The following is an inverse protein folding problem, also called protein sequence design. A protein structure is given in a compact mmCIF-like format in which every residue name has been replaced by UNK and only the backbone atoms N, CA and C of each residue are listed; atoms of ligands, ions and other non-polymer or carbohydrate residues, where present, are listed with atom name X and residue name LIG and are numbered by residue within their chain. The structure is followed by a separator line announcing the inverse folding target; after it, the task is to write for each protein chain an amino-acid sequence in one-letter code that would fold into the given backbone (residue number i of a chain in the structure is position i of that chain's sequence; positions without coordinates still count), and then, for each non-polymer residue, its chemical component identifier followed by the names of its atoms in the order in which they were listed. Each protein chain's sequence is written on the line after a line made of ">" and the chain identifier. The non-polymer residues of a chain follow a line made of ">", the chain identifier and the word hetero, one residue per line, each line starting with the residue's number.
data_IF_522245877082
#
_entry.id   IF_522245877082
#
_cell.length_a   1.000
_cell.length_b   1.000
_cell.length_c   1.000
_cell.angle_alpha   90.00
_cell.angle_beta   90.00
_cell.angle_gamma   90.00
#
_symmetry.space_group_name_H-M   'P 1'
#
loop_
_entity.id
_entity.type
_entity.pdbx_description
1 polymer ?
#
# COMPACT_ATOMS: atom_id res chain seq x y z
N UNK A 1 1.98 -3.26 45.07
CA UNK A 1 1.22 -2.91 43.76
C UNK A 1 0.68 -4.25 42.55
N UNK A 2 -0.22 -4.03 41.66
CA UNK A 2 -0.63 -4.88 41.53
C UNK A 2 0.46 -4.94 39.89
N UNK A 3 1.03 -6.20 39.38
CA UNK A 3 1.85 -6.04 38.47
C UNK A 3 1.01 -6.52 37.41
N UNK A 4 1.43 -5.57 36.46
CA UNK A 4 0.86 -5.63 35.03
C UNK A 4 1.41 -6.58 34.25
N UNK A 5 1.26 -7.89 33.69
CA UNK A 5 2.13 -8.88 33.13
C UNK A 5 1.85 -7.95 31.37
N UNK A 6 3.29 -7.76 30.53
CA UNK A 6 3.45 -7.74 29.29
C UNK A 6 3.59 -9.45 28.65
N UNK A 7 4.47 -10.55 29.57
CA UNK A 7 4.72 -11.87 28.75
C UNK A 7 3.41 -12.63 28.60
N UNK A 8 3.02 -13.07 27.29
CA UNK A 8 1.80 -14.00 26.80
C UNK A 8 2.29 -15.17 26.38
N UNK A 9 3.69 -15.67 26.65
CA UNK A 9 4.21 -16.84 25.94
C UNK A 9 3.91 -18.04 27.22
N UNK A 10 4.79 -19.01 26.66
CA UNK A 10 4.56 -20.50 27.27
C UNK A 10 5.43 -20.36 28.43
N UNK A 11 5.60 -20.55 29.59
CA UNK A 11 6.81 -21.22 30.40
C UNK A 11 6.72 -22.43 30.95
N UNK A 12 8.30 -23.26 30.96
CA UNK A 12 8.03 -24.73 31.42
C UNK A 12 8.66 -24.48 32.84
N UNK A 13 8.28 -25.43 33.60
CA UNK A 13 8.67 -25.38 34.58
C UNK A 13 9.29 -26.94 35.46
N UNK A 14 10.80 -26.91 35.09
CA UNK A 14 11.48 -28.27 35.81
C UNK A 14 12.18 -27.88 37.03
N UNK A 15 11.09 -28.91 37.72
CA UNK A 15 11.47 -29.42 39.09
C UNK A 15 11.85 -30.55 39.50
N UNK A 16 12.24 -31.06 40.76
CA UNK A 16 12.08 -32.11 41.65
C UNK A 16 11.02 -32.70 42.78
N UNK A 17 10.24 -33.57 42.38
CA UNK A 17 9.05 -33.32 43.32
C UNK A 17 9.59 -33.84 44.98
N UNK A 18 10.81 -34.20 44.89
CA UNK A 18 10.80 -35.11 46.23
C UNK A 18 11.72 -33.99 46.75
N UNK A 19 12.05 -33.31 46.52
CA UNK A 19 12.78 -31.39 47.22
C UNK A 19 12.05 -30.21 47.41
N UNK A 20 11.51 -30.03 46.30
CA UNK A 20 9.94 -28.42 46.85
C UNK A 20 9.03 -28.14 46.24
N UNK A 21 8.28 -29.14 46.87
CA UNK A 21 6.82 -29.19 46.25
C UNK A 21 6.02 -28.20 47.07
N UNK A 22 6.55 -27.54 47.94
CA UNK A 22 5.33 -26.17 48.41
C UNK A 22 5.88 -25.26 47.86
N UNK A 23 7.00 -25.04 47.36
CA UNK A 23 7.79 -23.41 46.92
C UNK A 23 6.88 -23.54 45.05
N UNK A 24 7.09 -24.55 44.62
CA UNK A 24 6.36 -24.91 43.00
C UNK A 24 4.98 -25.08 43.13
N UNK A 25 4.33 -25.38 44.08
CA UNK A 25 2.56 -25.19 44.53
C UNK A 25 2.36 -23.76 44.12
N UNK A 26 3.32 -23.01 45.07
CA UNK A 26 2.94 -21.38 45.63
C UNK A 26 3.66 -20.73 44.17
N UNK A 27 4.48 -20.76 43.42
CA UNK A 27 4.77 -20.19 42.19
C UNK A 27 4.14 -20.33 41.14
N UNK A 28 3.34 -21.74 40.91
CA UNK A 28 2.20 -21.82 40.42
C UNK A 28 0.99 -21.06 40.28
N UNK A 29 0.87 -20.81 41.35
CA UNK A 29 -0.48 -20.53 41.51
C UNK A 29 -0.11 -19.03 41.82
N UNK A 30 0.67 -18.24 41.67
CA UNK A 30 0.91 -17.25 41.72
C UNK A 30 1.22 -16.60 40.05
N UNK A 31 1.76 -17.66 39.73
CA UNK A 31 2.18 -17.43 37.55
C UNK A 31 0.38 -17.94 36.94
N UNK A 32 -0.14 -18.48 37.59
CA UNK A 32 -1.54 -18.64 36.81
C UNK A 32 -2.11 -18.28 37.20
N UNK A 33 -2.32 -17.04 38.35
CA UNK A 33 -3.08 -15.84 38.64
C UNK A 33 -2.30 -14.72 37.64
N UNK A 34 -1.23 -14.50 37.61
CA UNK A 34 -0.82 -13.20 36.94
C UNK A 34 -0.91 -13.65 35.09
N UNK A 35 -0.27 -14.30 34.89
CA UNK A 35 0.41 -14.61 33.16
C UNK A 35 -1.20 -15.71 32.66
N UNK A 36 -2.17 -16.38 33.46
CA UNK A 36 -2.82 -17.23 33.17
C UNK A 36 -2.77 -18.30 32.96
N UNK A 37 -3.54 -19.53 33.44
CA UNK A 37 -3.53 -20.93 33.33
C UNK A 37 -3.16 -21.54 31.97
N UNK A 38 -3.27 -20.67 30.89
CA UNK A 38 -2.35 -21.33 29.66
C UNK A 38 -0.99 -21.31 29.27
N UNK A 39 -0.62 -20.40 30.02
CA UNK A 39 0.61 -19.88 29.67
C UNK A 39 1.24 -20.82 30.69
N UNK A 40 1.57 -21.66 31.50
CA UNK A 40 2.50 -22.33 32.80
C UNK A 40 2.18 -23.47 32.12
N UNK A 41 3.20 -24.69 31.82
CA UNK A 41 2.95 -25.51 31.54
C UNK A 41 4.08 -26.12 32.58
N UNK A 42 3.37 -27.72 32.91
CA UNK A 42 4.19 -28.19 34.07
C UNK A 42 4.44 -29.92 33.69
N UNK A 43 5.03 -30.46 33.95
CA UNK A 43 5.52 -31.35 34.49
C UNK A 43 4.38 -32.75 33.82
N UNK A 44 4.90 -34.08 33.19
CA UNK A 44 4.54 -34.49 32.08
C UNK A 44 4.18 -35.83 33.20
N UNK A 45 2.91 -35.59 33.90
CA UNK A 45 2.73 -37.09 34.22
C UNK A 45 1.28 -37.54 34.03
N UNK A 46 0.38 -36.95 33.12
CA UNK A 46 -0.50 -36.95 32.41
C UNK A 46 -0.11 -37.73 31.09
N UNK A 47 1.43 -38.43 30.84
CA UNK A 47 1.49 -39.26 29.95
C UNK A 47 0.82 -40.54 29.06
N UNK A 48 0.28 -40.43 28.34
CA UNK A 48 -0.54 -41.51 27.82
C UNK A 48 0.02 -43.15 28.12
N UNK A 49 -0.34 -43.91 28.45
CA UNK A 49 0.46 -45.26 28.39
C UNK A 49 1.29 -46.00 26.69
N UNK A 50 2.23 -45.94 26.88
CA UNK A 50 2.99 -46.23 25.53
C UNK A 50 3.23 -45.17 24.72
N UNK A 51 3.58 -43.75 25.33
CA UNK A 51 4.12 -43.14 24.95
C UNK A 51 5.31 -42.99 25.23
N UNK A 52 6.62 -42.42 24.00
CA UNK A 52 8.09 -42.35 23.91
C UNK A 52 8.09 -40.62 24.88
N UNK A 53 8.55 -40.89 26.38
CA UNK A 53 8.44 -40.26 27.04
C UNK A 53 9.98 -38.94 26.42
N UNK A 54 10.86 -39.02 26.09
CA UNK A 54 11.43 -38.17 25.47
C UNK A 54 11.23 -37.61 24.61
N UNK A 55 10.44 -38.02 23.39
CA UNK A 55 9.73 -37.45 22.55
C UNK A 55 8.80 -36.35 22.90
N UNK A 56 8.51 -36.45 24.04
CA UNK A 56 6.75 -35.78 24.68
C UNK A 56 8.11 -34.82 25.41
N UNK A 57 8.54 -35.10 26.12
CA UNK A 57 9.84 -33.64 27.08
C UNK A 57 10.48 -33.02 25.34
N UNK A 58 10.65 -33.57 24.76
CA UNK A 58 11.46 -32.63 23.96
C UNK A 58 10.45 -31.80 23.23
N UNK A 59 9.22 -32.11 23.05
CA UNK A 59 7.84 -31.53 22.13
C UNK A 59 7.50 -30.33 23.12
N UNK A 60 7.21 -30.91 24.16
CA UNK A 60 6.95 -29.85 25.90
C UNK A 60 7.98 -28.73 26.07
N UNK A 61 9.52 -28.68 25.89
CA UNK A 61 10.24 -27.67 25.85
C UNK A 61 10.68 -27.41 24.49
N UNK A 62 10.29 -27.69 23.51
CA UNK A 62 9.59 -27.12 22.20
C UNK A 62 9.35 -25.84 21.57
N UNK A 63 8.17 -26.22 22.65
CA UNK A 63 7.22 -25.52 22.97
C UNK A 63 6.95 -24.13 23.49
N UNK A 64 8.08 -23.79 24.66
CA UNK A 64 8.13 -23.21 25.70
C UNK A 64 9.15 -21.98 25.05
N UNK A 65 8.73 -20.92 25.44
CA UNK A 65 9.64 -19.76 25.52
C UNK A 65 10.27 -19.68 26.39
N UNK A 66 10.15 -20.04 28.04
CA UNK A 66 10.64 -19.89 28.94
C UNK A 66 11.22 -21.44 29.66
N UNK A 67 12.15 -21.35 30.33
CA UNK A 67 12.01 -22.69 31.00
C UNK A 67 12.78 -22.05 32.46
N UNK A 68 11.66 -22.50 33.40
CA UNK A 68 12.21 -22.19 35.14
C UNK A 68 13.03 -23.62 35.50
N UNK A 69 13.88 -23.10 36.32
CA UNK A 69 15.05 -24.55 36.60
C UNK A 69 14.65 -24.33 38.14
N UNK A 70 13.64 -24.92 38.78
CA UNK A 70 13.48 -24.96 40.41
C UNK A 70 14.65 -25.90 41.18
N UNK A 71 15.76 -25.02 41.82
CA UNK A 71 16.89 -25.57 42.54
C UNK A 71 16.56 -25.81 44.12
N UNK A 72 16.09 -26.92 44.55
CA UNK A 72 16.05 -26.94 45.97
C UNK A 72 17.38 -27.26 47.17
N UNK A 73 17.47 -27.48 48.57
CA UNK A 73 18.51 -28.09 49.11
C UNK A 73 19.11 -29.74 48.40
N UNK A 74 18.02 -30.07 48.15
CA UNK A 74 18.15 -31.46 47.94
C UNK A 74 18.58 -31.60 46.35
N UNK A 75 18.75 -30.56 45.29
CA UNK A 75 18.41 -31.18 44.21
C UNK A 75 19.39 -31.62 43.47
N UNK A 76 20.75 -30.72 43.95
CA UNK A 76 21.91 -31.84 43.00
C UNK A 76 22.47 -33.63 43.82
N UNK A 77 22.15 -33.45 44.87
CA UNK A 77 22.43 -34.57 45.92
C UNK A 77 20.68 -35.92 45.96
N UNK A 78 20.13 -35.55 44.74
CA UNK A 78 19.26 -36.42 44.54
C UNK A 78 19.60 -37.64 44.55
N UNK A 79 18.77 -39.09 44.54
CA UNK A 79 19.12 -40.22 44.61
C UNK A 79 18.71 -41.25 44.14
N UNK A 80 18.79 -42.10 42.92
CA UNK A 80 17.54 -42.96 42.53
C UNK A 80 17.65 -44.51 43.62
N UNK A 81 16.80 -44.98 43.46
CA UNK A 81 16.49 -46.62 43.98
C UNK A 81 17.66 -47.27 44.01
N UNK A 82 18.60 -47.19 43.05
CA UNK A 82 20.65 -47.34 43.04
C UNK A 82 21.59 -47.02 43.82
N UNK A 83 20.68 -45.69 44.51
CA UNK A 83 21.56 -44.87 45.07
C UNK A 83 22.84 -44.25 44.68
N UNK A 84 22.45 -43.64 43.20
CA UNK A 84 22.96 -43.33 42.13
C UNK A 84 22.76 -41.56 42.29
N UNK A 85 23.44 -40.50 42.18
CA UNK A 85 23.03 -39.28 41.56
C UNK A 85 22.02 -39.31 40.72
N UNK A 86 21.25 -38.71 40.64
CA UNK A 86 19.90 -38.96 40.09
C UNK A 86 20.42 -37.82 38.77
N UNK A 87 20.96 -36.45 38.69
CA UNK A 87 21.63 -35.77 37.93
C UNK A 87 22.60 -36.60 36.62
N UNK A 88 23.68 -37.53 37.39
CA UNK A 88 24.35 -38.30 36.66
C UNK A 88 23.52 -39.08 35.51
N UNK A 89 22.54 -40.00 35.95
CA UNK A 89 22.11 -40.15 34.86
C UNK A 89 21.73 -39.17 33.93
N UNK A 90 21.97 -40.03 32.37
CA UNK A 90 21.80 -39.67 31.40
C UNK A 90 20.27 -39.08 30.80
N UNK A 91 19.40 -40.28 31.52
CA UNK A 91 17.67 -40.02 31.73
C UNK A 91 16.98 -39.63 32.83
N UNK A 92 17.75 -38.67 33.74
CA UNK A 92 17.56 -37.90 34.53
C UNK A 92 15.97 -36.94 33.88
N UNK A 93 15.35 -36.79 33.94
CA UNK A 93 14.14 -35.87 33.73
C UNK A 93 14.11 -34.56 33.43
N UNK A 94 14.96 -33.85 34.91
CA UNK A 94 14.92 -32.31 35.29
C UNK A 94 16.45 -32.25 34.57
N UNK A 95 17.62 -33.56 34.41
CA UNK A 95 18.71 -32.83 33.48
C UNK A 95 18.40 -33.12 31.82
N UNK A 96 17.61 -33.62 31.50
CA UNK A 96 16.70 -34.22 29.70
C UNK A 96 16.34 -32.54 29.26
N UNK A 97 15.29 -31.96 30.53
CA UNK A 97 14.60 -30.71 30.07
C UNK A 97 15.53 -29.68 29.87
N UNK A 98 16.48 -29.37 31.12
CA UNK A 98 17.49 -28.59 31.42
C UNK A 98 18.57 -28.02 30.13
N UNK A 99 19.03 -29.52 29.64
CA UNK A 99 19.85 -29.25 28.79
C UNK A 99 19.14 -29.07 27.15
N UNK A 100 17.88 -30.08 27.30
CA UNK A 100 17.27 -29.68 25.55
C UNK A 100 17.16 -27.91 25.79
N UNK A 101 16.39 -27.07 26.61
CA UNK A 101 16.23 -25.93 26.72
C UNK A 101 17.99 -24.95 26.50
N UNK A 102 18.54 -25.38 27.13
CA UNK A 102 19.88 -24.35 26.77
C UNK A 102 20.37 -25.07 25.85
N UNK A 103 20.41 -26.41 24.64
CA UNK A 103 20.85 -26.28 23.47
C UNK A 103 20.02 -25.86 22.57
N UNK A 104 18.50 -25.50 22.60
CA UNK A 104 17.76 -24.61 21.95
C UNK A 104 18.29 -23.01 21.96
N UNK A 105 18.40 -22.77 22.94
CA UNK A 105 18.55 -21.62 23.52
C UNK A 105 17.66 -20.46 23.81
N UNK A 106 16.61 -21.63 24.64
CA UNK A 106 15.56 -21.45 25.32
C UNK A 106 16.00 -20.78 26.20
N UNK A 107 15.22 -19.03 26.91
CA UNK A 107 16.29 -18.73 28.35
C UNK A 107 15.90 -19.62 29.07
N UNK A 108 17.05 -19.46 30.34
CA UNK A 108 16.88 -20.73 31.53
C UNK A 108 17.08 -19.85 32.64
N UNK A 109 16.06 -19.46 33.58
CA UNK A 109 16.31 -18.33 35.24
C UNK A 109 16.19 -19.86 36.14
N UNK A 110 17.32 -20.03 36.67
CA UNK A 110 17.57 -20.72 37.72
C UNK A 110 16.85 -20.31 38.78
N UNK A 111 16.11 -20.53 39.48
CA UNK A 111 14.88 -20.21 40.53
C UNK A 111 14.86 -21.16 42.25
N UNK A 112 16.36 -20.41 42.98
CA UNK A 112 16.89 -21.27 44.48
C UNK A 112 15.36 -21.26 45.26
N UNK A 113 15.18 -22.40 45.80
CA UNK A 113 13.72 -22.49 46.95
C UNK A 113 14.23 -23.00 48.07
N UNK A 114 14.00 -22.37 48.98
CA UNK A 114 14.17 -23.47 50.26
C UNK A 114 15.53 -22.99 51.20
N UNK A 115 16.30 -22.05 50.79
CA UNK A 115 17.68 -21.51 51.44
C UNK A 115 18.83 -22.33 50.32
N UNK A 116 18.66 -22.93 49.50
CA UNK A 116 19.00 -23.65 48.36
C UNK A 116 20.64 -22.72 48.08
N UNK A 117 21.68 -22.90 47.56
CA UNK A 117 22.59 -22.33 46.78
C UNK A 117 22.40 -22.89 45.71
N UNK A 118 23.40 -22.14 44.81
CA UNK A 118 23.45 -22.47 43.30
C UNK A 118 24.56 -23.31 43.29
N UNK A 119 24.50 -24.68 42.65
CA UNK A 119 25.22 -25.95 42.15
C UNK A 119 26.56 -25.24 41.83
N UNK A 120 28.17 -25.94 42.16
CA UNK A 120 29.11 -25.72 41.68
C UNK A 120 29.23 -26.36 40.33
N UNK A 121 30.41 -26.01 39.42
CA UNK A 121 30.33 -26.51 38.30
C UNK A 121 30.98 -28.20 38.26
N UNK A 122 31.51 -28.55 39.34
CA UNK A 122 32.13 -29.78 39.92
C UNK A 122 31.19 -30.85 39.88
N UNK A 123 29.81 -30.00 41.00
CA UNK A 123 29.28 -30.84 41.20
C UNK A 123 27.77 -31.06 40.35
N UNK A 124 27.63 -30.33 38.78
CA UNK A 124 26.95 -30.99 37.42
C UNK A 124 28.01 -31.55 36.73
N UNK A 125 26.97 -32.35 35.90
CA UNK A 125 27.60 -32.80 34.45
C UNK A 125 28.12 -32.03 33.37
N UNK A 126 28.79 -32.66 32.76
CA UNK A 126 29.00 -31.48 31.88
C UNK A 126 28.45 -30.29 30.54
N UNK A 127 27.40 -31.51 30.93
CA UNK A 127 26.17 -30.62 30.11
C UNK A 127 25.50 -29.60 30.62
N UNK A 128 25.28 -29.69 32.01
CA UNK A 128 24.48 -28.95 32.76
C UNK A 128 25.90 -27.77 33.37
N UNK A 129 26.94 -27.36 33.18
CA UNK A 129 27.46 -26.57 33.82
C UNK A 129 27.17 -25.28 33.61
N UNK A 130 26.69 -24.92 32.11
CA UNK A 130 26.22 -23.65 31.72
C UNK A 130 25.32 -23.02 32.65
N UNK A 131 24.64 -24.07 33.07
CA UNK A 131 23.42 -23.29 34.22
C UNK A 131 24.02 -22.28 35.72
N UNK A 132 25.49 -22.77 36.05
CA UNK A 132 26.51 -22.12 37.09
C UNK A 132 26.36 -20.85 36.66
N UNK A 133 26.41 -20.32 35.55
CA UNK A 133 26.96 -19.50 34.57
C UNK A 133 25.11 -18.36 34.70
N UNK A 134 24.18 -18.80 35.08
CA UNK A 134 23.11 -17.89 34.88
C UNK A 134 23.22 -17.39 36.25
N UNK A 135 22.19 -16.35 35.82
CA UNK A 135 21.84 -15.38 37.16
C UNK A 135 21.21 -15.56 37.70
N UNK A 136 20.74 -16.41 38.80
CA UNK A 136 19.72 -17.46 40.02
C UNK A 136 19.09 -15.89 40.51
N UNK A 137 17.60 -16.07 40.75
CA UNK A 137 16.58 -15.87 41.30
C UNK A 137 16.14 -16.47 42.29
N UNK A 138 16.12 -15.99 44.07
CA UNK A 138 15.80 -16.45 45.02
C UNK A 138 14.58 -16.24 45.51
N UNK A 139 13.72 -17.20 45.69
CA UNK A 139 12.31 -17.15 46.17
C UNK A 139 12.41 -17.64 47.59
N UNK A 140 12.11 -16.63 48.89
CA UNK A 140 12.11 -16.80 50.38
C UNK A 140 10.80 -17.09 50.76
N UNK A 141 10.61 -17.59 51.65
CA UNK A 141 9.00 -17.99 52.39
C UNK A 141 8.98 -16.56 53.25
N UNK A 142 9.75 -15.71 53.59
CA UNK A 142 9.89 -14.84 54.48
C UNK A 142 10.09 -13.40 53.35
N UNK A 143 9.87 -13.10 51.96
CA UNK A 143 9.86 -12.38 51.31
C UNK A 143 9.10 -13.22 50.08
N UNK A 144 8.29 -13.84 50.14
CA UNK A 144 7.50 -14.55 48.96
C UNK A 144 7.16 -13.42 47.91
N UNK A 145 6.30 -12.28 48.76
CA UNK A 145 5.54 -11.32 47.71
C UNK A 145 6.54 -10.43 46.72
N UNK A 146 7.54 -9.90 47.38
CA UNK A 146 8.87 -9.29 46.47
C UNK A 146 9.52 -10.08 45.65
N UNK A 147 9.79 -11.09 46.21
CA UNK A 147 10.85 -12.45 45.25
C UNK A 147 9.80 -12.68 44.08
N UNK A 148 8.64 -12.50 43.92
CA UNK A 148 8.04 -13.34 42.87
C UNK A 148 7.72 -12.09 41.95
N UNK A 149 7.92 -10.85 42.61
CA UNK A 149 7.72 -9.70 41.65
C UNK A 149 8.96 -9.42 40.75
N UNK A 150 9.85 -10.16 41.35
CA UNK A 150 11.14 -9.94 41.04
C UNK A 150 11.80 -10.62 39.87
N UNK A 151 10.69 -12.35 40.24
CA UNK A 151 11.11 -12.97 39.04
C UNK A 151 10.25 -12.86 38.06
N UNK A 152 8.84 -12.12 38.19
CA UNK A 152 7.97 -11.83 37.10
C UNK A 152 8.66 -10.62 36.29
N UNK A 153 9.38 -9.84 36.94
CA UNK A 153 10.30 -8.93 36.31
C UNK A 153 11.27 -9.24 35.39
N UNK A 154 12.03 -10.61 35.77
CA UNK A 154 12.96 -10.85 35.78
C UNK A 154 12.43 -12.15 34.11
N UNK A 155 11.14 -12.62 34.31
CA UNK A 155 10.67 -13.55 33.18
C UNK A 155 10.56 -12.34 31.64
N UNK A 156 9.89 -10.92 32.18
CA UNK A 156 9.56 -10.50 31.15
C UNK A 156 10.85 -9.88 30.33
N UNK A 157 11.65 -9.31 31.59
CA UNK A 157 13.67 -8.96 30.55
C UNK A 157 13.78 -9.85 29.60
N UNK A 158 13.72 -11.02 30.00
CA UNK A 158 14.26 -12.15 29.12
C UNK A 158 13.58 -12.17 27.87
N UNK A 159 12.33 -12.28 27.59
CA UNK A 159 11.17 -12.85 26.83
C UNK A 159 10.77 -11.66 25.87
N UNK A 160 10.45 -10.75 26.80
CA UNK A 160 9.23 -9.45 26.03
C UNK A 160 10.66 -8.93 25.33
N UNK A 161 11.78 -7.84 25.91
CA UNK A 161 12.38 -7.11 25.62
C UNK A 161 13.68 -8.06 24.01
N UNK A 162 13.64 -9.01 23.90
CA UNK A 162 13.78 -9.88 22.77
C UNK A 162 12.80 -9.93 21.36
N UNK A 163 11.69 -9.93 22.15
CA UNK A 163 10.78 -10.14 20.89
C UNK A 163 10.32 -8.74 20.72
N UNK A 164 10.38 -8.03 21.05
CA UNK A 164 10.20 -6.25 20.93
C UNK A 164 11.37 -6.10 19.75
N UNK A 165 12.74 -6.48 20.12
CA UNK A 165 13.73 -6.23 19.59
C UNK A 165 13.14 -6.44 18.06
N UNK A 166 13.09 -7.88 18.18
CA UNK A 166 13.31 -8.34 16.58
C UNK A 166 12.07 -7.90 15.90
N UNK A 167 10.74 -7.97 16.33
CA UNK A 167 9.94 -6.83 15.97
C UNK A 167 10.14 -5.66 15.52
N UNK A 168 10.79 -4.90 16.36
CA UNK A 168 10.87 -3.68 16.10
C UNK A 168 12.37 -3.46 14.70
N UNK A 169 13.31 -4.66 14.71
CA UNK A 169 13.81 -4.47 13.68
C UNK A 169 13.15 -4.52 12.34
N UNK A 170 12.05 -5.93 12.28
CA UNK A 170 11.39 -6.69 11.50
C UNK A 170 10.50 -5.38 10.77
N UNK A 171 10.13 -4.60 12.06
CA UNK A 171 9.18 -2.96 11.43
C UNK A 171 10.46 -2.22 10.77
N UNK A 172 11.56 -1.94 10.85
CA UNK A 172 12.41 -0.87 10.38
C UNK A 172 13.30 -1.41 9.00
N UNK A 173 13.11 -2.92 8.86
CA UNK A 173 13.20 -3.43 7.60
C UNK A 173 11.99 -3.60 7.08
N UNK A 174 10.73 -3.30 7.48
CA UNK A 174 9.78 -3.37 6.66
C UNK A 174 9.49 -1.99 6.14
N UNK A 175 9.82 -0.99 7.04
CA UNK A 175 9.73 0.79 6.71
C UNK A 175 10.89 0.72 5.37
N UNK A 176 12.04 0.46 5.71
CA UNK A 176 13.30 0.38 4.46
C UNK A 176 13.03 -0.12 3.19
N UNK A 177 11.97 -1.20 3.34
CA UNK A 177 11.66 -1.21 1.89
C UNK A 177 10.22 -1.02 1.43
N UNK A 178 9.37 -0.09 2.08
CA UNK A 178 8.41 0.51 1.68
C UNK A 178 6.94 -0.02 2.17
N UNK A 179 7.26 -1.04 3.08
CA UNK A 179 5.84 -1.75 3.18
C UNK A 179 5.68 -1.01 4.82
N UNK A 180 5.29 0.23 5.25
CA UNK A 180 4.89 1.48 5.91
C UNK A 180 3.75 0.57 6.56
N UNK A 181 2.67 0.12 5.64
CA UNK A 181 1.18 -0.45 6.22
C UNK A 181 1.57 -1.27 7.35
N UNK A 182 2.28 -2.63 7.11
CA UNK A 182 2.52 -3.04 7.93
C UNK A 182 3.79 -2.81 9.17
N UNK A 183 4.36 -2.75 8.95
CA UNK A 183 5.67 -1.68 9.71
C UNK A 183 4.83 -0.45 10.83
N UNK A 184 3.44 -0.32 10.58
CA UNK A 184 3.12 1.06 11.01
C UNK A 184 2.10 -0.12 12.11
N UNK A 185 1.46 -0.96 12.07
CA UNK A 185 0.97 -2.05 12.63
C UNK A 185 1.58 -2.83 13.40
N UNK A 186 3.21 -3.05 13.31
CA UNK A 186 4.03 -3.86 13.97
C UNK A 186 4.92 -3.09 15.08
N UNK A 187 4.69 -1.49 14.57
CA UNK A 187 4.81 -0.16 15.42
C UNK A 187 4.29 -0.23 16.57
N UNK A 188 2.75 -0.27 16.41
CA UNK A 188 1.30 0.23 16.98
C UNK A 188 1.53 -1.36 17.73
N UNK A 189 1.79 -2.30 17.56
CA UNK A 189 1.90 -3.39 18.51
C UNK A 189 2.95 -2.94 19.75
N UNK A 190 4.45 -2.74 19.26
CA UNK A 190 5.36 -2.65 19.93
C UNK A 190 4.93 -1.24 21.29
N UNK A 191 4.18 -0.36 20.58
CA UNK A 191 3.60 1.03 21.48
C UNK A 191 2.87 0.35 22.50
N UNK A 192 2.08 -0.68 21.97
CA UNK A 192 1.06 -0.94 23.05
C UNK A 192 1.44 -1.87 24.30
N UNK A 193 2.51 -2.55 24.00
CA UNK A 193 3.36 -3.27 25.06
C UNK A 193 4.65 -2.68 26.13
N UNK A 194 4.97 -1.72 25.13
CA UNK A 194 6.15 -0.80 25.94
C UNK A 194 6.26 0.75 25.09
N UNK A 195 5.68 1.09 25.81
CA UNK A 195 4.69 2.76 25.44
C UNK A 195 6.60 3.23 25.86
N UNK A 196 7.31 4.43 24.86
CA UNK A 196 7.90 4.88 25.21
C UNK A 196 9.63 3.91 24.14
N UNK A 197 9.28 2.57 23.86
CA UNK A 197 10.58 1.70 22.80
C UNK A 197 11.56 2.62 22.15
N UNK A 198 12.46 2.83 22.33
CA UNK A 198 13.20 3.83 21.39
C UNK A 198 12.87 4.46 20.35
N UNK A 199 11.85 5.01 20.71
CA UNK A 199 11.52 6.14 20.17
C UNK A 199 10.26 6.37 18.78
N UNK A 200 9.66 4.87 19.11
CA UNK A 200 8.80 4.03 18.45
C UNK A 200 7.30 5.38 18.57
N UNK A 201 7.01 6.02 19.34
CA UNK A 201 5.75 7.13 19.38
C UNK A 201 6.28 8.06 18.12
N UNK A 202 7.36 8.68 18.16
CA UNK A 202 7.57 9.27 17.41
C UNK A 202 7.73 9.22 16.08
N UNK A 203 8.03 7.82 15.53
CA UNK A 203 8.26 7.03 14.37
C UNK A 203 6.91 6.83 13.78
N UNK A 204 5.72 6.48 14.84
CA UNK A 204 4.60 6.34 14.49
C UNK A 204 3.52 7.58 13.96
N UNK A 205 3.48 8.55 14.50
CA UNK A 205 2.99 9.67 14.33
C UNK A 205 3.13 9.77 12.68
N UNK A 206 4.25 10.42 12.41
CA UNK A 206 3.87 10.88 10.80
C UNK A 206 3.54 9.52 9.96
N UNK A 207 3.56 8.58 10.31
CA UNK A 207 2.43 7.55 9.66
C UNK A 207 0.94 6.84 10.01
N UNK A 208 0.76 7.30 10.87
CA UNK A 208 -0.56 7.42 11.12
C UNK A 208 -1.35 8.59 10.49
N UNK A 209 -0.49 10.23 10.53
CA UNK A 209 -0.58 11.15 10.05
C UNK A 209 -1.16 10.84 7.94
N UNK A 210 0.04 10.13 7.71
CA UNK A 210 -0.02 9.85 6.28
C UNK A 210 -1.08 9.17 6.03
N UNK A 211 -1.51 7.72 6.80
CA UNK A 211 -2.55 7.11 6.75
C UNK A 211 -3.85 7.54 7.03
N UNK A 212 -4.17 8.52 7.63
CA UNK A 212 -5.38 9.45 7.89
C UNK A 212 -5.93 9.89 6.00
N UNK A 213 -4.48 10.79 5.97
CA UNK A 213 -4.61 11.79 4.35
C UNK A 213 -4.78 10.41 3.66
N UNK A 214 -3.90 9.39 3.42
CA UNK A 214 -4.43 9.02 2.19
C UNK A 214 -5.97 7.64 2.53
N UNK A 215 -6.50 7.94 3.23
CA UNK A 215 -7.47 7.93 3.52
C UNK A 215 -8.49 8.70 2.72
N UNK A 216 -8.52 9.72 2.85
CA UNK A 216 -9.17 10.98 2.41
C UNK A 216 -9.37 11.00 0.90
N UNK A 217 -7.71 10.60 0.16
CA UNK A 217 -7.24 10.96 -1.37
C UNK A 217 -7.47 9.88 -2.30
N UNK A 218 -7.25 8.59 -1.44
CA UNK A 218 -7.08 7.66 -2.29
C UNK A 218 -8.46 6.82 -2.23
N UNK A 219 -8.22 5.66 -2.80
CA UNK A 219 -9.35 4.84 -2.93
C UNK A 219 -10.09 4.05 -1.95
N UNK A 220 -10.71 4.72 -1.30
CA UNK A 220 -11.84 4.36 0.14
C UNK A 220 -12.72 3.46 -0.23
N UNK A 221 -12.92 2.56 0.86
CA UNK A 221 -14.08 1.58 1.27
C UNK A 221 -15.44 2.07 0.13
N UNK A 222 -15.54 3.62 0.21
CA UNK A 222 -16.88 4.11 -0.30
C UNK A 222 -16.47 4.84 -1.07
N UNK A 223 -17.42 5.56 -2.39
CA UNK A 223 -17.39 6.86 -2.82
C UNK A 223 -16.69 6.60 -4.80
N UNK A 224 -17.14 8.11 -5.36
CA UNK A 224 -16.27 7.95 -6.97
C UNK A 224 -15.24 7.39 -7.51
N UNK A 225 -14.42 7.61 -6.50
CA UNK A 225 -12.88 7.52 -5.86
C UNK A 225 -12.37 6.00 -5.89
N UNK A 226 -13.46 4.96 -5.67
CA UNK A 226 -13.48 3.75 -5.70
C UNK A 226 -13.81 3.13 -6.80
N UNK A 227 -15.16 3.40 -7.46
CA UNK A 227 -15.22 3.14 -8.84
C UNK A 227 -14.88 3.89 -10.14
N UNK A 228 -13.92 4.57 -9.87
CA UNK A 228 -12.63 5.25 -10.78
C UNK A 228 -11.47 4.44 -10.94
N UNK A 229 -11.07 3.69 -9.92
CA UNK A 229 -9.93 2.70 -9.65
C UNK A 229 -10.77 1.52 -10.05
N UNK A 230 -12.08 1.17 -9.68
CA UNK A 230 -12.42 -0.53 -9.90
C UNK A 230 -12.71 -0.57 -11.71
N UNK A 231 -13.07 0.58 -12.45
CA UNK A 231 -12.84 1.01 -13.82
C UNK A 231 -12.24 2.04 -14.14
N UNK A 232 -10.63 1.86 -14.22
CA UNK A 232 -10.03 2.99 -14.62
C UNK A 232 -9.68 3.53 -16.43
N UNK A 233 -9.91 2.45 -17.04
CA UNK A 233 -9.91 2.13 -18.31
C UNK A 233 -10.89 3.27 -19.20
N UNK A 234 -12.17 2.85 -18.74
CA UNK A 234 -13.48 3.28 -18.78
C UNK A 234 -13.84 4.34 -18.23
N UNK A 235 -12.99 5.36 -17.40
CA UNK A 235 -13.20 6.63 -16.71
C UNK A 235 -12.37 7.20 -17.79
N UNK A 236 -11.51 6.67 -17.86
CA UNK A 236 -10.36 7.64 -18.69
C UNK A 236 -10.90 7.66 -20.27
N UNK A 237 -11.45 6.78 -20.77
CA UNK A 237 -12.19 6.80 -22.27
C UNK A 237 -13.23 7.63 -22.05
N UNK A 238 -14.19 7.45 -21.30
CA UNK A 238 -15.57 8.83 -21.00
C UNK A 238 -14.89 9.71 -21.06
N UNK A 239 -13.59 10.25 -20.08
CA UNK A 239 -13.57 11.79 -19.90
C UNK A 239 -12.62 12.40 -21.31
N UNK A 240 -11.98 11.45 -21.74
CA UNK A 240 -11.18 11.60 -24.00
C UNK A 240 -12.47 11.58 -24.18
N UNK A 241 -13.17 11.18 -24.49
CA UNK A 241 -14.14 10.96 -25.96
C UNK A 241 -15.13 11.49 -25.95
N UNK A 242 -15.55 12.21 -24.84
CA UNK A 242 -16.35 13.38 -24.86
C UNK A 242 -16.04 14.52 -24.99
N UNK A 243 -14.89 15.21 -24.98
CA UNK A 243 -14.43 16.27 -25.73
C UNK A 243 -14.55 16.30 -26.99
N UNK A 244 -13.55 15.35 -27.69
CA UNK A 244 -13.45 14.64 -28.71
C UNK A 244 -14.71 14.74 -29.98
N UNK A 245 -15.97 13.68 -29.14
CA UNK A 245 -16.69 13.80 -30.06
C UNK A 245 -17.78 15.40 -29.85
N UNK A 246 -17.69 15.92 -28.85
CA UNK A 246 -18.40 17.51 -28.79
C UNK A 246 -17.53 18.32 -29.98
N UNK A 247 -16.36 18.20 -30.10
CA UNK A 247 -15.64 18.96 -31.21
C UNK A 247 -15.47 18.53 -32.93
N UNK A 248 -15.87 17.10 -32.74
CA UNK A 248 -16.58 16.51 -33.67
C UNK A 248 -17.29 16.85 -34.84
N UNK A 249 -18.58 16.96 -33.35
CA UNK A 249 -20.00 17.12 -34.04
C UNK A 249 -19.61 18.88 -34.12
N UNK A 250 -18.95 19.57 -33.40
CA UNK A 250 -19.22 21.18 -33.99
C UNK A 250 -18.56 21.00 -35.15
N UNK A 251 -17.53 20.93 -35.51
CA UNK A 251 -16.54 20.75 -36.10
C UNK A 251 -17.45 20.30 -37.79
N UNK A 252 -18.46 19.28 -37.67
CA UNK A 252 -19.55 18.52 -38.96
C UNK A 252 -20.11 19.75 -39.05
N UNK A 253 -20.94 20.32 -38.04
CA UNK A 253 -22.08 20.93 -38.48
C UNK A 253 -21.39 22.59 -38.56
N UNK A 254 -20.56 22.76 -38.01
CA UNK A 254 -20.22 23.97 -38.54
C UNK A 254 -19.59 24.50 -39.85
N UNK A 255 -18.92 23.57 -40.82
CA UNK A 255 -18.38 23.60 -41.81
C UNK A 255 -19.40 23.04 -43.02
N UNK A 256 -20.39 22.53 -42.09
CA UNK A 256 -21.81 22.37 -43.25
C UNK A 256 -22.02 23.37 -43.19
N UNK A 257 -22.76 24.03 -42.41
CA UNK A 257 -23.16 25.39 -42.92
C UNK A 257 -22.81 26.86 -42.89
N UNK A 258 -21.36 26.75 -43.15
CA UNK A 258 -20.47 27.84 -43.79
C UNK A 258 -19.57 27.42 -45.25
N UNK A 259 -19.78 25.90 -45.03
CA UNK A 259 -18.88 25.70 -46.40
C UNK A 259 -19.64 24.77 -47.42
N UNK A 260 -20.11 23.62 -46.77
CA UNK A 260 -20.82 23.40 -47.77
C UNK A 260 -22.39 23.42 -48.48
N UNK A 261 -23.00 23.72 -47.50
CA UNK A 261 -24.28 24.23 -47.91
C UNK A 261 -24.49 25.33 -48.80
N UNK A 262 -23.50 26.65 -48.89
CA UNK A 262 -23.08 27.82 -50.04
C UNK A 262 -22.44 27.19 -51.05
N UNK A 263 -21.65 25.92 -50.56
CA UNK A 263 -21.20 24.63 -52.22
C UNK A 263 -21.92 24.73 -52.81
N UNK A 264 -23.35 23.75 -52.26
CA UNK A 264 -24.44 23.22 -52.69
C UNK A 264 -25.19 24.01 -53.51
N UNK A 265 -25.28 25.42 -52.87
CA UNK A 265 -26.55 26.59 -53.33
C UNK A 265 -25.51 27.23 -54.78
N UNK A 266 -24.06 27.61 -54.62
CA UNK A 266 -23.06 27.63 -56.08
C UNK A 266 -23.22 26.76 -56.88
N UNK A 267 -23.90 25.03 -57.31
CA UNK A 267 -23.88 24.68 -58.45
C UNK A 267 -23.24 23.46 -57.74
N UNK A 268 -22.51 23.42 -56.80
CA UNK A 268 -21.75 22.13 -56.38
C UNK A 268 -22.01 21.48 -55.77
N UNK A 269 -22.90 20.19 -56.71
CA UNK A 269 -23.77 19.31 -56.10
C UNK A 269 -23.28 17.86 -54.90
N UNK A 270 -22.21 17.67 -55.63
CA UNK A 270 -21.61 16.81 -55.19
C UNK A 270 -20.68 17.29 -53.99
N UNK A 271 -20.50 18.40 -53.70
CA UNK A 271 -19.72 18.74 -52.21
C UNK A 271 -20.32 18.13 -51.21
N UNK A 272 -21.76 17.80 -50.76
CA UNK A 272 -22.26 17.05 -49.68
C UNK A 272 -22.09 15.75 -49.42
N UNK A 273 -22.30 15.34 -50.79
CA UNK A 273 -22.08 13.69 -50.88
C UNK A 273 -20.53 13.32 -50.26
N UNK A 274 -19.17 14.40 -50.97
CA UNK A 274 -18.36 13.67 -50.47
C UNK A 274 -17.65 14.36 -49.34
N UNK A 275 -17.75 15.49 -48.56
CA UNK A 275 -18.09 16.02 -47.52
C UNK A 275 -18.46 14.96 -46.02
N UNK A 276 -19.83 14.11 -46.32
CA UNK A 276 -20.55 13.34 -45.56
C UNK A 276 -19.73 11.96 -45.74
N UNK A 277 -19.07 11.42 -46.90
CA UNK A 277 -18.51 9.92 -46.90
C UNK A 277 -17.17 10.42 -46.14
N UNK A 278 -16.12 11.83 -46.65
CA UNK A 278 -15.38 11.63 -45.57
C UNK A 278 -15.11 11.82 -43.98
N UNK A 279 -16.54 12.79 -44.14
CA UNK A 279 -16.63 12.75 -42.47
C UNK A 279 -16.98 11.35 -41.75
N UNK A 280 -17.34 10.70 -42.25
CA UNK A 280 -17.97 9.25 -41.94
C UNK A 280 -16.01 8.51 -41.51
N UNK A 281 -15.79 8.40 -42.87
CA UNK A 281 -14.45 7.66 -43.12
C UNK A 281 -13.41 7.88 -41.97
N UNK A 282 -13.07 9.58 -42.03
CA UNK A 282 -12.16 9.91 -40.87
C UNK A 282 -12.65 9.91 -39.83
N UNK A 283 -13.81 10.14 -39.66
CA UNK A 283 -14.28 9.65 -37.69
C UNK A 283 -14.16 8.82 -37.39
N UNK A 284 -14.53 7.80 -38.21
CA UNK A 284 -14.64 6.13 -38.22
C UNK A 284 -13.63 5.92 -37.39
N UNK A 285 -12.74 5.97 -38.49
CA UNK A 285 -11.15 5.81 -38.61
C UNK A 285 -10.09 6.34 -37.32
N UNK A 286 -10.44 7.64 -37.40
CA UNK A 286 -9.82 8.38 -36.01
C UNK A 286 -10.28 8.19 -34.69
N UNK A 287 -11.81 7.96 -34.40
CA UNK A 287 -12.12 8.10 -33.37
C UNK A 287 -11.50 6.12 -32.95
N UNK A 288 -11.81 5.29 -33.88
CA UNK A 288 -11.20 3.98 -33.70
C UNK A 288 -9.83 3.87 -33.39
N UNK A 289 -9.10 4.09 -34.35
CA UNK A 289 -7.74 4.38 -34.35
C UNK A 289 -7.02 4.80 -32.72
N UNK A 290 -7.53 6.27 -32.45
CA UNK A 290 -7.24 6.78 -31.34
C UNK A 290 -7.86 6.10 -29.66
N UNK A 291 -8.63 5.43 -29.50
CA UNK A 291 -9.30 4.71 -28.55
C UNK A 291 -8.71 3.40 -28.60
N UNK A 292 -7.97 2.87 -30.07
CA UNK A 292 -6.93 1.65 -29.38
C UNK A 292 -5.55 1.58 -29.22
N UNK A 293 -5.09 3.15 -29.63
CA UNK A 293 -4.28 3.24 -29.40
C UNK A 293 -4.12 3.90 -27.68
N UNK A 294 -4.92 4.65 -27.40
CA UNK A 294 -4.93 5.33 -25.99
C UNK A 294 -5.46 3.75 -25.20
N UNK A 295 -6.09 2.81 -25.65
CA UNK A 295 -6.42 1.71 -24.86
C UNK A 295 -5.00 0.94 -24.48
N UNK A 296 -4.22 0.44 -25.90
CA UNK A 296 -2.66 0.07 -25.47
C UNK A 296 -2.22 0.85 -24.60
N UNK A 297 -1.41 1.96 -24.49
CA UNK A 297 -0.87 2.72 -23.74
C UNK A 297 -1.56 2.83 -22.03
N UNK A 298 -3.00 2.70 -21.76
CA UNK A 298 -3.58 2.79 -20.81
C UNK A 298 -3.19 1.78 -20.04
N UNK A 299 -3.40 0.21 -20.82
CA UNK A 299 -3.64 -0.92 -20.45
C UNK A 299 -2.72 -1.25 -19.16
N UNK A 300 -1.61 -0.93 -18.98
CA UNK A 300 -0.64 -1.66 -18.08
C UNK A 300 -1.12 -0.73 -16.90
N UNK A 301 -1.02 0.78 -16.90
CA UNK A 301 -2.02 1.23 -15.58
C UNK A 301 -3.67 0.72 -14.91
N UNK A 302 -4.29 0.10 -15.88
CA UNK A 302 -5.21 -0.06 -15.57
C UNK A 302 -5.04 -1.44 -15.03
N UNK A 303 -4.36 -2.42 -15.47
CA UNK A 303 -4.33 -3.44 -15.11
C UNK A 303 -3.62 -3.15 -13.53
N UNK A 304 -2.04 -2.92 -13.34
CA UNK A 304 -1.92 -2.42 -12.25
C UNK A 304 -2.54 -2.25 -10.87
N UNK A 305 -3.76 -1.62 -11.54
CA UNK A 305 -4.44 -1.17 -10.44
C UNK A 305 -5.42 -2.25 -10.30
N UNK A 306 -5.83 -3.41 -11.13
CA UNK A 306 -6.98 -4.28 -10.47
C UNK A 306 -6.09 -5.39 -10.07
N UNK A 307 -4.82 -5.02 -10.39
CA UNK A 307 -3.58 -6.29 -9.50
C UNK A 307 -3.68 -5.66 -7.61
N UNK A 308 -3.40 -4.12 -7.73
CA UNK A 308 -3.77 -3.78 -6.64
C UNK A 308 -5.39 -3.81 -5.48
N UNK A 309 -6.44 -3.66 -6.42
CA UNK A 309 -7.89 -3.86 -6.15
C UNK A 309 -7.78 -5.13 -5.67
N UNK A 310 -7.27 -6.20 -6.16
CA UNK A 310 -7.30 -7.41 -5.88
C UNK A 310 -6.50 -7.77 -4.63
N UNK A 311 -5.16 -6.61 -3.84
CA UNK A 311 -4.51 -6.76 -2.89
C UNK A 311 -3.32 -7.79 -3.16
N UNK A 312 -2.92 -8.02 -4.56
CA UNK A 312 -1.36 -8.81 -4.94
C UNK A 312 -0.61 -7.61 -4.99
N UNK A 313 0.75 -8.01 -4.43
CA UNK A 313 1.40 -6.97 -3.59
C UNK A 313 2.40 -7.00 -5.23
N UNK A 314 3.00 -5.37 -5.46
CA UNK A 314 3.33 -5.06 -6.73
C UNK A 314 5.13 -4.93 -6.39
N UNK A 315 6.11 -5.14 -7.33
CA UNK A 315 7.57 -4.67 -7.13
C UNK A 315 7.72 -3.56 -7.25
N UNK A 316 8.96 -3.09 -5.99
CA UNK A 316 9.60 -1.49 -6.22
C UNK A 316 9.44 -0.97 -8.44
N UNK A 317 10.27 -1.89 -9.10
CA UNK A 317 10.32 -1.61 -10.18
C UNK A 317 8.98 -1.43 -10.97
N UNK A 318 8.11 -2.35 -10.69
CA UNK A 318 6.82 -2.57 -10.89
C UNK A 318 6.00 -1.14 -10.75
N UNK A 319 6.04 -1.05 -9.79
CA UNK A 319 5.52 0.37 -9.04
C UNK A 319 5.95 1.50 -10.11
N UNK A 320 7.35 1.96 -9.88
CA UNK A 320 7.99 2.80 -10.64
C UNK A 320 7.44 3.21 -12.02
N UNK A 321 7.21 2.02 -12.91
CA UNK A 321 7.12 2.30 -14.30
C UNK A 321 5.24 2.72 -14.35
N UNK A 322 4.34 1.93 -13.54
CA UNK A 322 2.98 2.15 -13.20
C UNK A 322 3.02 3.49 -12.58
N UNK A 323 3.81 4.27 -12.00
CA UNK A 323 3.60 5.86 -11.86
C UNK A 323 3.95 6.69 -13.13
N UNK A 324 5.15 6.22 -13.69
CA UNK A 324 5.84 7.00 -14.83
C UNK A 324 4.73 7.00 -15.78
N UNK A 325 3.92 6.11 -16.12
CA UNK A 325 2.73 5.71 -17.10
C UNK A 325 1.98 6.50 -16.97
N UNK A 326 1.22 6.25 -15.40
CA UNK A 326 -0.04 6.75 -15.41
C UNK A 326 0.04 8.29 -15.36
N UNK A 327 1.28 9.16 -15.27
CA UNK A 327 1.52 10.62 -14.93
C UNK A 327 1.59 10.81 -16.60
N UNK A 328 2.06 9.86 -17.28
CA UNK A 328 2.59 10.54 -18.80
C UNK A 328 0.73 10.31 -19.52
N UNK A 329 -0.22 9.79 -19.00
CA UNK A 329 -1.35 9.17 -19.88
C UNK A 329 -2.34 10.34 -20.61
N UNK A 330 -2.08 11.48 -19.71
CA UNK A 330 -2.81 12.68 -20.04
C UNK A 330 -1.97 13.36 -21.32
N UNK A 331 -0.79 13.27 -21.37
CA UNK A 331 0.19 13.71 -22.41
C UNK A 331 -0.02 12.81 -23.73
N UNK A 332 -0.14 11.53 -23.58
CA UNK A 332 -0.51 10.90 -24.68
C UNK A 332 -1.82 10.60 -25.21
N UNK A 333 -3.18 10.84 -24.57
CA UNK A 333 -4.37 11.58 -24.88
C UNK A 333 -3.91 12.43 -25.89
N UNK A 334 -3.26 13.61 -25.30
CA UNK A 334 -3.24 14.82 -25.87
C UNK A 334 -2.52 14.78 -27.31
N UNK A 335 -1.38 13.84 -27.17
CA UNK A 335 -0.85 13.88 -28.65
C UNK A 335 -1.15 12.91 -29.19
N UNK A 336 -2.22 11.87 -29.09
CA UNK A 336 -2.94 11.16 -29.92
C UNK A 336 -3.98 11.75 -30.71
N UNK A 337 -4.65 12.70 -29.94
CA UNK A 337 -5.73 13.99 -30.13
C UNK A 337 -5.42 14.75 -31.28
N UNK A 338 -4.45 15.56 -30.97
CA UNK A 338 -3.55 16.78 -31.74
C UNK A 338 -2.95 15.70 -33.20
N UNK A 339 -2.25 14.66 -33.20
CA UNK A 339 -1.87 14.42 -34.32
C UNK A 339 -3.19 13.81 -35.15
N UNK A 340 -3.74 12.82 -34.58
CA UNK A 340 -5.27 12.79 -35.64
C UNK A 340 -6.05 13.83 -36.26
N UNK A 341 -6.22 15.13 -35.39
CA UNK A 341 -6.78 15.76 -35.95
C UNK A 341 -5.97 17.16 -37.16
N UNK A 342 -4.50 16.84 -37.06
CA UNK A 342 -4.08 17.39 -37.70
C UNK A 342 -3.81 16.69 -39.32
N UNK A 343 -3.88 14.94 -39.16
CA UNK A 343 -3.81 13.80 -40.19
C UNK A 343 -5.16 14.45 -41.04
N UNK A 344 -6.44 14.53 -40.20
CA UNK A 344 -7.64 14.83 -40.91
C UNK A 344 -7.57 16.25 -41.46
N UNK A 345 -6.98 17.09 -41.00
CA UNK A 345 -7.09 18.62 -41.51
C UNK A 345 -7.27 18.46 -43.42
N UNK A 346 -5.89 17.87 -43.52
CA UNK A 346 -5.78 17.62 -45.46
C UNK A 346 -6.72 16.98 -45.86
N UNK A 347 -7.19 15.97 -45.20
CA UNK A 347 -8.22 15.06 -45.72
C UNK A 347 -9.40 15.32 -46.36
N UNK A 348 -10.07 16.13 -45.35
CA UNK A 348 -11.50 16.83 -46.17
C UNK A 348 -10.73 17.85 -47.21
N UNK A 349 -10.39 18.92 -47.58
CA UNK A 349 -10.07 19.66 -48.32
C UNK A 349 -9.82 19.11 -49.58
N UNK A 350 -8.68 17.92 -49.15
CA UNK A 350 -8.34 16.87 -50.72
C UNK A 350 -9.79 15.84 -51.19
N UNK A 351 -10.30 15.73 -50.23
CA UNK A 351 -11.49 15.08 -50.46
C UNK A 351 -13.04 15.77 -51.28
N UNK A 352 -12.98 16.69 -50.78
CA UNK A 352 -14.29 17.49 -51.34
C UNK A 352 -13.86 18.18 -52.90
N UNK A 353 -12.22 18.59 -52.89
CA UNK A 353 -12.21 18.94 -53.99
C UNK A 353 -12.99 20.75 -54.40
N UNK A 354 -12.14 21.47 -55.29
CA UNK A 354 -13.08 23.14 -55.90
C UNK A 354 -12.95 23.96 -54.50
N UNK A 355 -12.15 23.62 -53.83
CA UNK A 355 -12.66 24.93 -52.18
C UNK A 355 -12.16 26.12 -52.69
N UNK A 356 -12.13 26.97 -52.58
CA UNK A 356 -12.28 28.63 -52.48
C UNK A 356 -10.76 28.67 -51.48
N UNK A 357 -10.12 29.72 -51.77
CA UNK A 357 -8.88 30.33 -50.42
C UNK A 357 -9.54 30.26 -49.51
N UNK A 358 -11.06 31.39 -49.21
CA UNK A 358 -12.07 31.26 -48.14
C UNK A 358 -12.02 29.94 -47.49
N UNK A 359 -13.19 29.05 -48.34
CA UNK A 359 -13.54 28.14 -47.90
C UNK A 359 -12.64 27.36 -47.41
N UNK A 360 -11.36 27.19 -47.74
CA UNK A 360 -9.92 26.25 -46.99
C UNK A 360 -9.60 26.68 -45.79
N UNK A 361 -9.34 28.31 -45.60
CA UNK A 361 -8.65 28.98 -44.00
C UNK A 361 -9.74 28.39 -43.12
N UNK A 362 -11.43 28.85 -43.18
CA UNK A 362 -12.47 28.32 -42.08
C UNK A 362 -12.20 26.95 -42.01
N UNK A 363 -12.04 25.88 -43.10
CA UNK A 363 -11.69 24.48 -42.66
C UNK A 363 -11.01 24.35 -41.74
N UNK A 364 -9.74 25.16 -42.34
CA UNK A 364 -7.98 24.52 -41.58
C UNK A 364 -8.09 25.32 -39.74
N UNK A 365 -9.09 26.37 -40.14
CA UNK A 365 -8.86 27.20 -38.42
C UNK A 365 -10.49 26.70 -37.94
N UNK A 366 -11.18 26.22 -38.01
CA UNK A 366 -12.39 25.04 -37.33
C UNK A 366 -12.06 23.86 -36.87
N UNK A 367 -10.88 23.09 -37.76
CA UNK A 367 -10.34 22.11 -37.69
C UNK A 367 -9.19 22.30 -36.16
N UNK A 368 -8.18 23.05 -36.61
CA UNK A 368 -7.11 23.89 -35.18
C UNK A 368 -7.95 23.76 -33.96
N UNK A 369 -9.02 24.51 -34.04
CA UNK A 369 -9.60 24.87 -32.62
C UNK A 369 -9.92 23.66 -32.16
N UNK A 370 -11.31 22.75 -33.17
CA UNK A 370 -11.48 21.31 -32.63
C UNK A 370 -10.09 20.55 -31.80
N UNK A 371 -8.97 20.50 -32.50
CA UNK A 371 -7.85 20.01 -31.99
C UNK A 371 -6.98 20.31 -30.82
N UNK A 372 -7.07 21.81 -30.81
CA UNK A 372 -6.87 22.32 -29.07
C UNK A 372 -7.89 21.62 -28.12
N UNK A 373 -8.90 21.93 -28.34
CA UNK A 373 -9.94 21.15 -27.76
C UNK A 373 -9.86 19.89 -27.19
N UNK A 374 -9.62 18.78 -28.66
CA UNK A 374 -9.31 17.74 -28.28
C UNK A 374 -8.30 17.19 -27.76
N UNK A 375 -7.16 18.29 -27.91
CA UNK A 375 -5.88 18.45 -26.73
C UNK A 375 -6.19 18.54 -25.15
N UNK A 376 -6.46 19.59 -25.31
CA UNK A 376 -6.59 20.46 -23.71
C UNK A 376 -7.59 20.04 -22.58
N UNK A 377 -8.86 19.34 -23.49
CA UNK A 377 -9.87 18.93 -22.18
C UNK A 377 -9.19 17.41 -22.39
N UNK A 378 -9.32 16.79 -22.50
CA UNK A 378 -8.57 15.36 -22.61
C UNK A 378 -7.63 15.28 -22.03
N UNK A 379 -5.81 16.17 -22.02
CA UNK A 379 -4.79 16.23 -20.74
C UNK A 379 -5.86 16.72 -20.08
N UNK A 380 -6.42 17.57 -19.19
CA UNK A 380 -7.11 17.74 -18.28
C UNK A 380 -7.71 16.88 -17.38
N UNK A 381 -8.65 16.24 -17.67
CA UNK A 381 -9.52 15.57 -17.50
C UNK A 381 -8.59 14.17 -16.80
N UNK A 382 -7.91 13.70 -17.93
CA UNK A 382 -7.50 12.96 -18.04
C UNK A 382 -6.54 12.70 -16.34
N UNK A 383 -5.50 13.40 -16.93
CA UNK A 383 -4.32 13.88 -15.75
C UNK A 383 -4.83 14.11 -14.00
N UNK A 384 -5.90 14.64 -14.49
CA UNK A 384 -7.10 14.81 -12.85
C UNK A 384 -7.45 13.50 -12.36
N UNK A 385 -7.75 12.33 -13.16
CA UNK A 385 -7.59 11.31 -12.48
C UNK A 385 -6.93 10.52 -12.25
N UNK A 386 -6.06 10.87 -12.89
CA UNK A 386 -4.22 10.35 -12.97
C UNK A 386 -4.09 10.53 -11.75
N UNK A 387 -3.61 11.77 -11.38
CA UNK A 387 -3.29 12.21 -9.96
C UNK A 387 -3.99 12.18 -8.58
N UNK A 388 -4.81 12.69 -8.92
CA UNK A 388 -6.04 12.51 -8.02
C UNK A 388 -6.86 10.63 -7.31
N UNK A 389 -6.44 9.88 -8.11
CA UNK A 389 -7.12 9.00 -8.09
C UNK A 389 -6.02 7.26 -8.40
N UNK A 390 -5.56 7.64 -9.42
CA UNK A 390 -4.57 6.40 -9.74
C UNK A 390 -3.58 6.66 -9.50
N UNK A 391 -2.68 7.40 -9.10
CA UNK A 391 -1.28 7.64 -9.00
C UNK A 391 -1.07 7.59 -7.29
N UNK A 392 -2.03 8.09 -6.83
CA UNK A 392 -1.90 7.91 -5.05
C UNK A 392 -1.67 5.99 -4.50
N UNK A 393 -2.90 5.62 -5.72
CA UNK A 393 -3.16 4.11 -5.18
C UNK A 393 -1.15 3.35 -5.71
N UNK A 394 -0.47 4.03 -6.73
CA UNK A 394 0.71 3.70 -6.52
C UNK A 394 1.98 4.25 -5.85
N UNK A 395 1.45 5.34 -5.02
CA UNK A 395 2.59 5.43 -4.30
C UNK A 395 2.56 4.63 -2.75
N UNK A 396 3.73 4.03 -2.66
CA UNK A 396 4.38 3.50 -1.44
C UNK A 396 4.74 5.02 -0.61
N UNK A 397 4.52 4.94 0.33
CA UNK A 397 5.81 5.96 1.46
C UNK A 397 6.80 5.20 1.75
N UNK A 398 7.45 5.82 1.74
CA UNK A 398 9.54 5.73 1.29
C UNK A 398 10.20 5.86 -0.19
N UNK A 399 9.33 5.40 -0.91
CA UNK A 399 8.89 5.34 -2.71
C UNK A 399 9.28 6.73 -3.35
N UNK A 400 9.48 8.06 -2.92
CA UNK A 400 9.57 9.02 -3.35
C UNK A 400 10.88 8.83 -3.97
N UNK A 401 11.18 8.59 -4.89
CA UNK A 401 12.80 8.93 -5.28
C UNK A 401 11.95 10.38 -6.16
N UNK A 402 13.69 10.94 -5.94
CA UNK A 402 13.78 11.65 -6.81
C UNK A 402 13.54 12.45 -8.14
N UNK A 403 12.93 11.42 -8.81
CA UNK A 403 12.71 11.43 -10.02
C UNK A 403 11.52 11.38 -10.37
N UNK A 404 10.72 11.03 -9.76
CA UNK A 404 9.23 11.52 -9.79
C UNK A 404 8.43 12.94 -9.20
N UNK A 405 9.60 13.60 -8.23
CA UNK A 405 9.52 14.84 -8.32
C UNK A 405 9.44 16.01 -9.56
N UNK A 406 10.62 15.25 -10.39
CA UNK A 406 10.78 16.05 -11.76
C UNK A 406 9.80 15.72 -12.49
N UNK A 407 9.24 14.74 -12.31
CA UNK A 407 8.01 13.95 -13.57
C UNK A 407 6.62 14.85 -13.21
N UNK A 408 6.63 15.02 -11.81
CA UNK A 408 5.26 16.28 -11.09
C UNK A 408 5.58 17.31 -11.42
N UNK A 409 6.81 17.93 -11.35
CA UNK A 409 7.22 19.02 -11.88
C UNK A 409 6.89 19.56 -13.12
N UNK A 410 7.13 18.62 -13.86
CA UNK A 410 6.82 18.46 -15.68
C UNK A 410 5.58 18.87 -15.70
N UNK A 411 4.98 18.07 -15.54
CA UNK A 411 3.08 17.89 -15.31
C UNK A 411 2.40 19.14 -14.87
N UNK A 412 2.96 19.63 -13.82
CA UNK A 412 2.81 21.50 -13.09
C UNK A 412 2.93 22.24 -14.10
N UNK A 413 3.78 22.27 -14.77
CA UNK A 413 4.58 22.95 -15.71
C UNK A 413 3.39 22.55 -17.17
N UNK A 414 3.06 21.58 -17.32
CA UNK A 414 2.65 21.44 -18.63
C UNK A 414 0.81 21.72 -18.04
N UNK A 415 0.12 21.64 -17.33
CA UNK A 415 -1.02 21.78 -16.56
C UNK A 415 -1.28 23.23 -17.14
N UNK A 416 -0.64 24.73 -16.62
CA UNK A 416 -0.61 25.66 -16.61
C UNK A 416 -0.69 25.95 -18.18
N UNK A 417 -0.01 25.49 -19.21
CA UNK A 417 -0.09 25.80 -20.77
C UNK A 417 -1.31 24.80 -21.05
N UNK A 418 -1.90 24.16 -20.65
CA UNK A 418 -2.98 23.85 -21.38
C UNK A 418 -4.28 24.25 -20.56
N UNK A 419 -4.19 24.63 -19.46
CA UNK A 419 -5.32 25.87 -18.72
C UNK A 419 -5.00 26.94 -19.61
N UNK A 420 -3.96 27.61 -19.66
CA UNK A 420 -3.96 28.46 -21.14
C UNK A 420 -4.84 28.60 -22.31
N UNK A 421 -4.61 27.37 -22.41
CA UNK A 421 -5.38 27.04 -23.91
C UNK A 421 -6.79 26.77 -23.57
N UNK A 422 -7.08 25.90 -22.69
CA UNK A 422 -8.44 26.45 -22.49
C UNK A 422 -8.98 27.96 -21.86
N UNK A 423 -8.38 28.68 -21.46
CA UNK A 423 -9.07 30.13 -21.59
C UNK A 423 -8.93 30.86 -22.52
N UNK A 424 -8.14 30.55 -23.22
CA UNK A 424 -7.98 30.78 -24.87
C UNK A 424 -9.03 30.49 -25.86
N UNK A 425 -9.16 29.42 -25.66
CA UNK A 425 -10.50 28.80 -26.28
C UNK A 425 -11.79 29.27 -26.50
N UNK A 426 -12.34 30.84 -25.41
CA UNK A 426 -13.82 31.09 -25.43
C UNK A 426 -13.07 32.51 -26.42
N UNK A 427 -11.81 32.74 -26.45
CA UNK A 427 -11.40 33.94 -26.67
C UNK A 427 -11.40 33.65 -28.62
N UNK A 428 -10.68 32.64 -28.60
CA UNK A 428 -10.27 32.03 -29.75
C UNK A 428 -11.77 31.55 -30.92
N UNK A 429 -12.99 31.35 -30.70
CA UNK A 429 -14.07 31.34 -30.74
C UNK A 429 -14.93 32.77 -31.12
N UNK A 430 -14.68 33.73 -29.70
CA UNK A 430 -14.96 35.21 -30.73
C UNK A 430 -14.48 35.40 -31.39
N UNK A 431 -12.87 35.89 -31.46
CA UNK A 431 -12.48 36.13 -32.75
C UNK A 431 -12.67 35.20 -33.88
N UNK A 432 -12.87 33.92 -34.10
CA UNK A 432 -13.38 33.45 -35.35
C UNK A 432 -14.87 33.91 -35.44
N UNK A 433 -15.40 33.94 -34.88
CA UNK A 433 -16.95 34.83 -34.74
C UNK A 433 -17.21 36.15 -35.48
N UNK A 434 -16.40 37.07 -34.97
CA UNK A 434 -16.01 38.31 -35.49
C UNK A 434 -14.94 38.37 -36.87
N UNK A 435 -14.39 37.89 -37.06
CA UNK A 435 -13.46 37.57 -38.36
C UNK A 435 -14.01 37.02 -38.88
N UNK A 436 -14.79 36.46 -39.19
CA UNK A 436 -16.12 35.80 -39.96
C UNK A 436 -17.12 36.28 -40.00
N UNK A 437 -17.18 37.05 -39.52
CA UNK A 437 -18.39 37.92 -39.08
C UNK A 437 -19.17 37.42 -40.30
N UNK A 438 -18.65 38.79 -41.32
CA UNK A 438 -19.27 39.22 -42.88
C UNK A 438 -19.70 38.27 -43.67
N UNK A 439 -18.99 36.92 -43.58
CA UNK A 439 -19.35 36.26 -44.46
C UNK A 439 -19.86 34.58 -43.98
N UNK A 440 -19.97 34.54 -42.21
CA UNK A 440 -20.89 33.67 -41.99
C UNK A 440 -21.97 33.71 -42.29
N UNK A 441 -22.97 34.49 -42.40
CA UNK A 441 -23.88 34.71 -42.95
C UNK A 441 -25.15 33.98 -42.14
N UNK A 442 -25.12 33.08 -41.04
CA UNK A 442 -26.27 32.07 -41.09
C UNK A 442 -26.45 32.28 -39.32
N UNK A 443 -27.96 32.40 -38.90
CA UNK A 443 -28.00 32.26 -37.45
C UNK A 443 -27.67 31.33 -36.99
N UNK A 444 -27.72 29.93 -38.05
CA UNK A 444 -27.46 28.43 -37.22
C UNK A 444 -25.65 29.18 -36.93
N UNK A 445 -24.84 29.00 -37.57
CA UNK A 445 -23.36 29.24 -37.48
C UNK A 445 -23.39 30.06 -36.11
N UNK A 446 -23.95 31.45 -36.10
CA UNK A 446 -23.69 32.20 -34.55
C UNK A 446 -24.22 31.09 -33.38
N UNK A 447 -25.09 30.80 -33.48
CA UNK A 447 -25.74 30.21 -32.53
C UNK A 447 -24.45 28.53 -32.09
N UNK A 448 -24.07 28.01 -32.96
CA UNK A 448 -22.75 26.91 -32.97
C UNK A 448 -21.35 27.51 -32.26
N UNK A 449 -21.23 29.22 -33.11
CA UNK A 449 -19.96 29.55 -32.07
C UNK A 449 -20.35 30.06 -30.81
N UNK A 450 -21.68 30.38 -30.49
CA UNK A 450 -21.84 30.82 -29.00
C UNK A 450 -21.86 29.97 -27.53
N UNK A 451 -22.60 28.57 -28.52
CA UNK A 451 -22.43 27.39 -28.18
C UNK A 451 -21.40 26.74 -27.42
N UNK A 452 -20.20 26.73 -28.78
CA UNK A 452 -18.63 26.35 -28.54
C UNK A 452 -18.21 27.10 -27.78
N UNK A 453 -18.40 28.48 -27.32
CA UNK A 453 -18.02 29.78 -26.34
C UNK A 453 -18.52 29.43 -25.33
N UNK A 454 -19.38 29.18 -25.07
CA UNK A 454 -19.94 28.74 -23.49
C UNK A 454 -19.61 27.48 -22.98
N UNK A 455 -19.52 26.35 -23.89
CA UNK A 455 -18.82 25.14 -23.80
C UNK A 455 -17.39 25.22 -23.34
N UNK A 456 -16.57 26.28 -24.02
CA UNK A 456 -15.37 26.22 -23.82
C UNK A 456 -15.36 27.17 -22.66
N UNK A 457 -15.82 28.01 -22.36
CA UNK A 457 -15.72 28.81 -21.01
C UNK A 457 -16.14 27.95 -19.55
N UNK A 458 -17.73 27.48 -19.67
CA UNK A 458 -17.61 26.45 -18.90
C UNK A 458 -16.58 24.98 -18.39
N UNK A 459 -15.68 24.68 -19.32
CA UNK A 459 -14.90 23.63 -19.06
C UNK A 459 -13.53 24.41 -18.47
N UNK A 460 -13.28 25.50 -18.93
CA UNK A 460 -12.30 26.53 -18.50
C UNK A 460 -12.48 26.60 -16.81
N UNK A 461 -13.87 26.81 -16.33
CA UNK A 461 -14.00 27.23 -14.82
C UNK A 461 -14.23 25.63 -14.35
N UNK A 462 -14.67 24.62 -14.78
CA UNK A 462 -14.11 23.41 -14.60
C UNK A 462 -12.90 22.94 -14.36
N UNK A 463 -12.06 23.26 -15.40
CA UNK A 463 -10.67 23.09 -14.99
C UNK A 463 -9.97 23.84 -14.06
N UNK A 464 -10.01 25.04 -14.00
CA UNK A 464 -9.86 25.62 -12.79
C UNK A 464 -10.43 25.03 -10.82
N UNK A 465 -11.37 24.80 -10.91
CA UNK A 465 -11.75 23.76 -10.09
C UNK A 465 -11.30 22.90 -9.35
N UNK A 466 -11.04 21.83 -10.71
CA UNK A 466 -10.33 20.50 -10.23
C UNK A 466 -8.14 20.45 -10.13
N UNK A 467 -7.97 21.77 -10.22
CA UNK A 467 -6.53 21.92 -10.52
C UNK A 467 -5.73 23.11 -9.29
#
# INVERSE_FOLDING_TARGET
>A
MLFNPKFRGSVFISYRRTDSPGYVRALMSDMRNTFGSKQVFLDMEDVAAGSDFRVIIEEAVSNCELLLAIIGPGWVTARDEMQQRRLDDRNDFVRLEIVSALARKIPVIPVLVGNAKMPTAEELPMDLQTLVTLQAVPLSHERWDDDIIRLFTAIERVTVEPRIARQYSTALQKLDQGFWQEALKELEIIDSVEPHYLGVPEKIRPLRDLAQDLSRIGPGVRGWHNQAAAHPLACMLLLSLLPNVLAALFNYNFNWEVIIRPMTMRGIDQAEHYFQVSAIVVNTSGFSLGTALFVYLANPVSRGMADFVNGVTLSPSRLAFLRERCLMLGQYIALISVCLWIIAGPVYPLAIGALEWRDYVYFITSLAICGVIAATYPFLSVTWVCTHVLYLAFIAPGSTQAENTALLNRIDAWKWRYLMLAGALPMLVVTLGLVLSPQVGSRTASILLGVLGFCGLAGFIVALWLF
#
